data_IF_646566836274
#
_entry.id   IF_646566836274
#
_cell.length_a   1.000
_cell.length_b   1.000
_cell.length_c   1.000
_cell.angle_alpha   90.00
_cell.angle_beta   90.00
_cell.angle_gamma   90.00
#
_symmetry.space_group_name_H-M   'P 1'
#
loop_
_entity.id
_entity.type
_entity.pdbx_description
1 polymer ?
#
# COMPACT_ATOMS: atom_id res chain seq x y z
N UNK A 1 -75.95 19.73 3.36
CA UNK A 1 -74.98 19.82 4.24
C UNK A 1 -73.85 19.10 3.28
N UNK A 2 -72.57 19.62 3.12
CA UNK A 2 -71.74 19.73 2.46
C UNK A 2 -70.68 19.12 3.32
N UNK A 3 -70.89 17.51 2.58
CA UNK A 3 -69.25 16.57 3.77
C UNK A 3 -68.01 17.02 2.75
N UNK A 4 -67.06 17.49 3.41
CA UNK A 4 -66.16 17.75 2.94
C UNK A 4 -65.03 16.67 3.03
N UNK A 5 -64.89 15.93 2.36
CA UNK A 5 -63.23 14.97 2.89
C UNK A 5 -62.12 15.54 3.20
N UNK A 6 -62.04 14.98 4.11
CA UNK A 6 -59.91 16.25 5.06
C UNK A 6 -59.18 14.67 4.28
N UNK A 7 -58.63 15.08 3.62
CA UNK A 7 -57.64 14.57 2.88
C UNK A 7 -56.20 14.90 4.24
N UNK A 8 -55.88 13.95 4.88
CA UNK A 8 -54.42 13.72 5.66
C UNK A 8 -53.65 13.13 4.98
N UNK A 9 -52.42 13.74 4.68
CA UNK A 9 -51.45 13.51 4.52
C UNK A 9 -50.61 13.09 5.36
N UNK A 10 -50.33 11.85 5.32
CA UNK A 10 -49.27 11.44 6.27
C UNK A 10 -47.97 11.66 5.46
N UNK A 11 -47.09 12.50 6.43
CA UNK A 11 -45.69 12.80 5.98
C UNK A 11 -45.09 11.69 6.40
N UNK A 12 -44.52 10.79 6.42
CA UNK A 12 -43.15 10.01 6.44
C UNK A 12 -42.10 10.66 6.78
N UNK A 13 -41.52 10.82 7.49
CA UNK A 13 -40.57 10.71 7.95
C UNK A 13 -39.37 9.97 8.23
N UNK A 14 -39.06 9.43 7.06
CA UNK A 14 -37.89 8.76 6.99
C UNK A 14 -36.72 9.50 7.54
N UNK A 15 -36.42 9.45 9.32
CA UNK A 15 -35.24 9.14 9.82
C UNK A 15 -34.40 8.14 9.56
N UNK A 16 -33.75 8.74 8.74
CA UNK A 16 -31.82 7.95 8.53
C UNK A 16 -31.44 7.86 9.98
N UNK A 17 -31.32 6.41 10.25
CA UNK A 17 -31.13 6.50 11.47
C UNK A 17 -29.19 5.70 10.93
N UNK A 18 -28.93 6.67 11.19
CA UNK A 18 -27.24 6.44 10.80
C UNK A 18 -26.97 5.52 12.31
N UNK A 19 -26.35 4.42 11.28
CA UNK A 19 -26.03 3.38 12.24
C UNK A 19 -24.64 3.69 12.89
N UNK A 20 -25.11 3.45 14.25
CA UNK A 20 -23.84 3.90 15.59
C UNK A 20 -22.62 3.29 15.09
N UNK A 21 -21.72 3.65 15.06
CA UNK A 21 -20.28 2.91 14.88
C UNK A 21 -19.50 3.43 16.22
N UNK A 22 -19.02 1.81 16.53
CA UNK A 22 -18.14 2.48 17.73
C UNK A 22 -16.51 2.14 17.25
N UNK A 23 -15.81 2.41 17.92
CA UNK A 23 -14.22 2.24 17.76
C UNK A 23 -13.37 2.22 18.99
N UNK A 24 -12.73 1.73 19.35
CA UNK A 24 -11.33 1.11 20.44
C UNK A 24 -10.47 1.37 19.71
N UNK A 25 -9.53 2.14 19.83
CA UNK A 25 -8.25 2.35 19.75
C UNK A 25 -7.81 2.93 20.81
N UNK A 26 -6.58 2.02 20.33
CA UNK A 26 -4.95 2.36 21.65
C UNK A 26 -4.33 3.50 20.99
N UNK A 27 -3.54 4.44 21.82
CA UNK A 27 -2.55 5.66 21.37
C UNK A 27 -1.16 5.52 22.03
N UNK A 28 -0.58 4.61 21.04
CA UNK A 28 0.80 4.92 21.71
C UNK A 28 1.69 5.95 20.57
N UNK A 29 2.39 6.88 21.97
CA UNK A 29 2.90 7.97 21.03
C UNK A 29 3.65 8.78 21.90
N UNK A 30 3.39 10.30 22.13
CA UNK A 30 4.19 10.90 22.80
C UNK A 30 3.87 12.55 22.86
N UNK A 31 4.10 13.70 23.28
CA UNK A 31 3.93 15.12 23.40
C UNK A 31 2.47 15.41 21.94
N UNK A 32 3.14 14.68 20.83
CA UNK A 32 1.79 15.62 20.23
C UNK A 32 0.56 14.46 19.77
N UNK A 33 0.64 13.63 20.64
CA UNK A 33 -0.70 12.96 20.88
C UNK A 33 -1.25 13.78 22.15
N UNK A 34 -0.53 13.88 23.37
CA UNK A 34 -1.05 14.05 24.71
C UNK A 34 -1.74 15.76 24.54
N UNK A 35 -1.32 16.52 23.75
CA UNK A 35 -1.11 17.91 23.90
C UNK A 35 -3.05 18.08 23.33
N UNK A 36 -3.48 18.92 24.33
CA UNK A 36 -5.03 19.35 23.95
C UNK A 36 -5.76 18.04 23.94
N UNK A 37 -5.23 16.97 24.61
CA UNK A 37 -6.09 15.51 24.91
C UNK A 37 -6.63 15.30 23.18
N UNK A 38 -5.51 15.19 22.39
CA UNK A 38 -5.89 14.89 20.86
C UNK A 38 -7.03 13.11 21.05
N UNK A 39 -6.98 12.66 21.49
CA UNK A 39 -8.11 11.41 21.61
C UNK A 39 -9.08 12.01 22.00
N UNK A 40 -9.86 12.56 23.19
CA UNK A 40 -10.93 13.08 23.87
C UNK A 40 -11.11 14.16 22.68
N UNK A 41 -10.73 14.73 22.23
CA UNK A 41 -11.23 15.55 20.84
C UNK A 41 -11.79 14.69 19.61
N UNK A 42 -10.94 13.44 19.38
CA UNK A 42 -11.89 12.53 18.51
C UNK A 42 -13.03 12.08 19.15
N UNK A 43 -12.88 11.35 20.24
CA UNK A 43 -14.18 11.21 20.78
C UNK A 43 -14.78 12.29 20.84
N UNK A 44 -15.32 13.49 21.19
CA UNK A 44 -15.79 14.88 21.24
C UNK A 44 -16.69 14.55 19.78
N UNK A 45 -15.65 14.42 18.57
CA UNK A 45 -16.53 14.73 17.25
C UNK A 45 -17.05 13.64 17.01
N UNK A 46 -17.08 12.07 17.14
CA UNK A 46 -17.65 11.29 17.47
C UNK A 46 -18.88 11.34 17.80
N UNK A 47 -18.56 11.30 19.08
CA UNK A 47 -20.15 11.64 20.03
C UNK A 47 -20.90 12.83 19.33
N UNK A 48 -20.52 13.78 18.92
CA UNK A 48 -21.21 14.73 17.97
C UNK A 48 -22.30 14.20 16.56
N UNK A 49 -21.59 13.24 16.03
CA UNK A 49 -21.89 12.40 14.72
C UNK A 49 -23.00 11.23 15.41
N UNK A 50 -23.03 11.15 16.42
CA UNK A 50 -23.76 9.60 17.03
C UNK A 50 -22.73 8.28 17.23
N UNK A 51 -21.58 8.75 16.99
CA UNK A 51 -20.51 7.47 17.02
C UNK A 51 -19.69 7.72 18.24
N UNK A 52 -18.93 6.24 18.53
CA UNK A 52 -18.28 6.11 19.61
C UNK A 52 -16.68 6.14 19.54
N UNK A 53 -16.16 6.61 20.58
CA UNK A 53 -14.74 6.67 20.20
C UNK A 53 -14.23 5.65 21.90
N UNK A 54 -14.45 4.69 21.67
CA UNK A 54 -13.66 4.19 23.17
C UNK A 54 -11.82 4.25 23.05
N UNK A 55 -11.20 4.89 23.80
CA UNK A 55 -9.93 4.94 23.42
C UNK A 55 -9.00 4.85 25.19
N UNK A 56 -7.57 4.20 24.84
CA UNK A 56 -6.44 4.21 25.89
C UNK A 56 -5.72 4.75 25.10
N UNK A 57 -4.33 5.43 26.31
CA UNK A 57 -2.98 5.45 25.78
C UNK A 57 -2.09 5.78 26.01
N UNK A 58 -0.84 5.48 25.70
CA UNK A 58 0.72 5.23 26.11
C UNK A 58 1.14 6.36 25.67
N UNK A 59 1.61 7.78 26.05
CA UNK A 59 2.24 8.75 25.37
C UNK A 59 3.12 9.60 26.15
N UNK A 60 4.30 8.73 26.74
CA UNK A 60 5.34 9.53 27.44
C UNK A 60 5.80 10.87 26.25
N UNK A 61 6.47 11.94 27.17
CA UNK A 61 6.95 12.78 26.20
C UNK A 61 8.39 12.38 25.86
N UNK A 62 8.51 12.40 24.38
CA UNK A 62 9.94 12.56 23.53
C UNK A 62 10.00 10.67 23.59
N UNK A 63 9.10 10.22 23.16
CA UNK A 63 9.61 8.79 23.32
C UNK A 63 8.99 8.48 22.09
N UNK A 64 10.10 7.32 21.63
CA UNK A 64 10.32 6.77 20.17
C UNK A 64 9.52 5.51 20.19
N UNK A 65 9.33 4.41 18.72
CA UNK A 65 8.89 3.50 18.50
C UNK A 65 10.22 2.39 19.28
N UNK A 66 11.49 2.59 19.39
CA UNK A 66 11.98 1.47 20.15
C UNK A 66 11.83 1.59 21.39
N UNK A 67 11.71 2.91 22.38
CA UNK A 67 10.81 2.89 23.79
C UNK A 67 9.87 2.05 23.78
N UNK A 68 8.59 2.17 23.43
CA UNK A 68 7.31 1.58 23.01
C UNK A 68 7.38 0.07 22.73
N UNK A 69 8.07 -0.33 21.63
CA UNK A 69 8.58 -1.60 21.28
C UNK A 69 9.28 -2.73 22.69
N UNK A 70 9.72 -1.84 23.29
CA UNK A 70 10.19 -2.18 24.31
C UNK A 70 9.46 -2.34 25.95
N UNK A 71 8.95 -1.87 26.06
CA UNK A 71 8.05 -1.22 26.85
C UNK A 71 6.46 -2.07 27.02
N UNK A 72 6.99 -3.34 28.38
CA UNK A 72 5.45 -3.87 28.77
C UNK A 72 4.51 -3.69 28.69
N UNK A 73 4.27 -2.48 29.49
CA UNK A 73 3.19 -1.95 29.62
C UNK A 73 2.25 -1.77 28.01
N UNK A 74 3.08 -0.78 26.80
CA UNK A 74 2.47 -1.27 25.20
C UNK A 74 2.34 -2.55 25.43
N UNK A 75 3.14 -3.09 25.17
CA UNK A 75 3.20 -4.57 24.88
C UNK A 75 2.06 -5.68 25.57
N UNK A 76 1.61 -5.53 26.63
CA UNK A 76 0.23 -5.75 27.16
C UNK A 76 -1.18 -5.36 27.17
N UNK A 77 -0.92 -4.00 26.67
CA UNK A 77 -1.96 -3.68 26.53
C UNK A 77 -2.29 -3.65 25.17
N UNK A 78 -1.73 -3.95 24.40
CA UNK A 78 -1.70 -4.50 22.94
C UNK A 78 -2.59 -5.96 22.41
N UNK A 79 -1.97 -6.60 23.69
CA UNK A 79 -2.10 -7.81 23.63
C UNK A 79 -3.83 -8.47 24.33
N UNK A 80 -4.11 -7.21 24.96
CA UNK A 80 -5.23 -7.55 25.89
C UNK A 80 -6.11 -7.49 24.43
N UNK A 81 -5.96 -7.03 23.40
CA UNK A 81 -7.31 -7.49 22.01
C UNK A 81 -8.03 -6.42 21.57
N UNK A 82 -9.49 -6.88 20.55
CA UNK A 82 -10.35 -6.09 20.34
C UNK A 82 -10.17 -5.05 20.24
N UNK A 83 -9.00 -4.43 19.97
CA UNK A 83 -9.20 -3.31 19.45
C UNK A 83 -9.30 -2.75 18.00
N UNK A 84 -9.50 -2.04 17.53
CA UNK A 84 -9.97 -1.37 16.07
C UNK A 84 -8.91 -0.89 15.30
N UNK A 85 -8.10 -0.18 16.29
CA UNK A 85 -6.82 0.48 15.98
C UNK A 85 -5.75 0.52 16.59
N UNK A 86 -4.55 0.59 16.28
CA UNK A 86 -3.55 1.51 17.37
C UNK A 86 -3.21 2.26 16.28
N UNK A 87 -2.82 3.45 17.25
CA UNK A 87 -2.44 4.63 16.65
C UNK A 87 -0.63 4.96 16.99
N UNK A 88 0.11 4.98 16.01
CA UNK A 88 1.34 4.54 16.19
C UNK A 88 2.03 6.17 15.58
N UNK A 89 2.35 6.92 16.89
CA UNK A 89 3.36 8.09 16.50
C UNK A 89 4.98 7.52 17.43
N UNK A 90 5.45 8.33 16.03
CA UNK A 90 7.52 8.00 16.26
C UNK A 90 7.69 9.65 16.63
N UNK A 91 8.68 9.46 17.15
CA UNK A 91 8.78 10.80 17.28
C UNK A 91 8.93 11.87 16.45
N UNK A 92 8.95 13.36 16.96
CA UNK A 92 8.80 13.97 15.89
C UNK A 92 10.04 14.39 14.76
N UNK A 93 11.07 14.23 14.99
CA UNK A 93 12.21 14.96 13.97
C UNK A 93 12.55 13.48 13.48
N UNK A 94 12.63 12.26 14.00
CA UNK A 94 13.10 11.05 13.49
C UNK A 94 13.08 10.44 12.49
N UNK A 95 11.40 10.54 11.88
CA UNK A 95 11.13 9.75 10.51
C UNK A 95 11.34 11.14 9.79
N UNK A 96 11.81 12.39 9.69
CA UNK A 96 12.59 13.33 9.14
C UNK A 96 14.00 13.06 8.77
N UNK A 97 15.08 12.15 9.53
CA UNK A 97 16.01 12.01 9.03
C UNK A 97 16.54 11.38 7.86
N UNK A 98 18.02 11.42 7.07
CA UNK A 98 18.03 10.46 6.05
C UNK A 98 17.26 8.84 5.92
N UNK A 99 17.17 8.80 5.03
CA UNK A 99 16.26 7.80 4.99
C UNK A 99 17.40 6.26 5.38
N UNK A 100 18.83 6.24 5.24
CA UNK A 100 19.31 5.16 5.63
C UNK A 100 19.78 4.98 7.15
N UNK A 101 19.58 6.29 8.11
CA UNK A 101 19.10 6.53 9.64
C UNK A 101 17.57 5.72 9.89
N UNK A 102 16.52 6.18 9.03
CA UNK A 102 15.48 5.84 9.58
C UNK A 102 15.06 4.65 9.37
N UNK A 103 15.83 4.14 8.36
CA UNK A 103 15.62 2.21 7.91
C UNK A 103 16.18 1.55 9.27
N UNK A 104 17.12 2.63 10.29
CA UNK A 104 17.40 1.60 10.78
C UNK A 104 16.90 1.66 12.26
N UNK A 105 16.57 3.12 12.38
CA UNK A 105 16.44 3.81 13.94
C UNK A 105 14.67 3.62 14.01
N UNK A 106 13.97 3.02 13.09
CA UNK A 106 12.52 3.57 13.14
C UNK A 106 11.72 2.47 12.53
N UNK A 107 12.25 2.08 10.99
CA UNK A 107 11.39 0.59 10.45
C UNK A 107 11.42 -0.63 11.07
N UNK A 108 12.14 -1.04 11.97
CA UNK A 108 11.95 -2.66 12.71
C UNK A 108 11.23 -2.30 13.79
N UNK A 109 11.21 -1.13 14.83
CA UNK A 109 10.82 -1.05 15.61
C UNK A 109 8.97 -0.78 15.39
N UNK A 110 8.31 -0.19 14.10
CA UNK A 110 7.22 0.17 13.21
C UNK A 110 7.21 -0.94 13.13
N UNK A 111 7.84 -1.48 12.75
CA UNK A 111 6.92 -3.39 11.68
C UNK A 111 6.96 -3.89 13.39
N UNK A 112 7.89 -4.07 14.21
CA UNK A 112 7.57 -4.82 15.41
C UNK A 112 6.27 -4.30 15.96
N UNK A 113 6.04 -2.91 16.75
CA UNK A 113 4.58 -2.80 16.94
C UNK A 113 3.23 -3.38 16.36
N UNK A 114 3.80 -3.15 15.08
CA UNK A 114 2.68 -3.64 13.81
C UNK A 114 2.21 -5.05 14.22
N UNK A 115 3.65 -5.96 13.99
CA UNK A 115 3.63 -7.15 14.35
C UNK A 115 2.46 -8.04 15.40
N UNK A 116 3.05 -7.11 16.53
CA UNK A 116 2.38 -7.56 17.86
C UNK A 116 0.71 -6.99 18.55
N UNK A 117 0.55 -5.86 17.88
CA UNK A 117 -0.67 -5.39 17.16
C UNK A 117 -1.57 -6.44 16.13
N UNK A 118 -1.09 -7.00 15.21
CA UNK A 118 -1.79 -8.27 14.03
C UNK A 118 -1.88 -9.13 14.83
N UNK A 119 -1.02 -9.35 15.19
CA UNK A 119 -0.94 -10.96 16.24
C UNK A 119 -2.37 -11.21 17.30
N UNK A 120 -2.10 -9.99 18.28
CA UNK A 120 -3.51 -9.81 18.88
C UNK A 120 -4.94 -9.28 18.78
N UNK A 121 -4.93 -8.51 17.01
CA UNK A 121 -6.01 -7.80 16.76
C UNK A 121 -5.70 -8.31 15.09
N UNK A 122 -5.90 -9.03 14.75
CA UNK A 122 -5.67 -9.37 13.24
C UNK A 122 -6.53 -8.56 12.32
N UNK A 123 -7.90 -8.25 12.85
CA UNK A 123 -9.10 -7.75 12.35
C UNK A 123 -8.63 -6.08 12.17
N UNK A 124 -7.54 -5.92 13.29
CA UNK A 124 -7.54 -4.10 13.65
C UNK A 124 -6.89 -3.72 12.66
N UNK A 125 -6.30 -2.19 12.47
CA UNK A 125 -5.71 -1.78 11.24
C UNK A 125 -4.76 -0.80 12.23
N UNK A 126 -3.61 -1.40 12.35
CA UNK A 126 -2.45 -0.09 12.62
C UNK A 126 -2.95 1.45 11.98
N UNK A 127 -2.31 2.75 12.14
CA UNK A 127 -2.31 3.76 11.65
C UNK A 127 -1.29 4.65 12.41
N UNK A 128 -0.44 4.81 11.33
CA UNK A 128 0.81 5.94 11.42
C UNK A 128 0.23 7.32 11.42
N UNK A 129 0.45 7.54 12.33
CA UNK A 129 -0.09 9.27 12.76
C UNK A 129 1.50 10.44 12.57
N UNK A 130 1.08 10.42 10.40
CA UNK A 130 2.13 11.54 10.10
C UNK A 130 2.27 12.92 10.55
N UNK A 131 2.80 12.55 11.43
CA UNK A 131 3.45 13.99 12.13
C UNK A 131 3.73 15.31 11.27
N UNK A 132 3.90 16.88 12.05
CA UNK A 132 4.17 17.95 10.90
C UNK A 132 5.50 18.46 10.76
N UNK A 133 6.13 18.79 10.11
CA UNK A 133 7.18 19.62 9.98
C UNK A 133 7.06 20.68 10.88
N UNK A 134 8.33 21.46 11.57
CA UNK A 134 8.23 22.30 12.36
C UNK A 134 8.31 23.61 12.15
N UNK A 135 7.38 24.52 12.98
CA UNK A 135 7.26 25.53 12.25
C UNK A 135 8.37 26.78 10.77
N UNK A 136 9.65 26.62 11.47
CA UNK A 136 10.48 27.02 10.72
C UNK A 136 11.70 26.19 10.71
N UNK A 137 11.23 24.90 10.29
CA UNK A 137 12.18 23.70 10.15
C UNK A 137 12.86 23.31 11.56
N UNK A 138 13.83 22.18 11.49
CA UNK A 138 14.58 22.07 12.65
C UNK A 138 16.20 22.27 12.94
N UNK A 139 15.72 23.54 13.09
CA UNK A 139 17.07 24.46 13.01
C UNK A 139 18.71 23.77 13.35
N UNK A 140 18.45 22.82 14.78
CA UNK A 140 19.04 22.41 15.22
C UNK A 140 19.63 21.08 14.68
N UNK A 141 19.08 20.38 13.98
CA UNK A 141 19.50 19.34 12.65
C UNK A 141 19.82 20.00 11.66
N UNK A 142 19.49 20.96 11.12
CA UNK A 142 19.85 21.82 10.04
C UNK A 142 21.19 22.13 9.80
N UNK A 143 21.98 22.79 10.96
CA UNK A 143 23.37 23.14 11.49
C UNK A 143 24.02 22.40 11.96
N UNK A 144 23.29 20.92 12.26
CA UNK A 144 24.39 19.56 12.16
C UNK A 144 24.55 18.60 11.25
N UNK A 145 24.08 19.52 9.85
CA UNK A 145 24.51 18.67 8.63
C UNK A 145 23.28 18.47 7.82
N UNK A 146 21.94 18.48 8.01
CA UNK A 146 21.32 18.04 7.50
C UNK A 146 20.52 18.82 6.96
N UNK A 147 20.58 19.60 5.93
CA UNK A 147 20.06 20.61 5.17
C UNK A 147 18.55 20.54 4.78
N UNK A 148 18.63 19.64 4.63
CA UNK A 148 16.86 19.72 4.21
C UNK A 148 15.43 19.85 4.96
N UNK A 149 16.59 19.69 6.61
CA UNK A 149 15.46 20.10 7.40
C UNK A 149 15.45 22.07 8.06
N UNK A 150 16.39 22.66 7.25
CA UNK A 150 16.38 23.71 7.42
C UNK A 150 14.94 24.89 7.28
N UNK A 151 14.12 23.90 7.07
CA UNK A 151 12.40 25.01 6.28
C UNK A 151 11.08 23.57 6.88
N UNK A 152 10.20 24.16 6.81
CA UNK A 152 9.35 23.52 7.21
C UNK A 152 8.89 22.86 6.18
N UNK A 153 8.86 22.71 4.62
CA UNK A 153 8.65 22.30 3.41
C UNK A 153 9.92 20.84 3.71
N UNK A 154 10.71 21.03 3.66
CA UNK A 154 11.83 20.06 3.51
C UNK A 154 11.74 18.93 4.68
N UNK A 155 11.69 19.72 5.85
CA UNK A 155 11.17 18.33 7.16
C UNK A 155 9.72 17.87 6.88
N UNK A 156 8.60 18.21 6.19
CA UNK A 156 7.41 17.66 5.93
C UNK A 156 7.98 16.99 5.16
N UNK A 157 8.31 17.13 3.53
CA UNK A 157 8.72 16.12 2.94
C UNK A 157 9.27 14.84 3.21
N UNK A 158 10.25 14.63 4.23
CA UNK A 158 10.60 14.08 4.86
C UNK A 158 10.05 13.22 5.55
N UNK A 159 9.07 13.33 6.53
CA UNK A 159 8.21 12.66 7.24
C UNK A 159 7.33 12.04 6.24
N UNK A 160 6.74 12.80 5.49
CA UNK A 160 5.96 12.31 4.45
C UNK A 160 6.19 10.85 3.62
N UNK A 161 7.65 11.18 3.08
CA UNK A 161 8.07 10.29 2.89
C UNK A 161 8.50 8.80 3.28
N UNK A 162 8.82 9.32 4.74
CA UNK A 162 9.12 7.78 6.20
C UNK A 162 7.69 7.32 6.35
N UNK A 163 6.72 8.03 6.20
CA UNK A 163 5.91 7.83 6.95
C UNK A 163 4.79 6.60 5.81
N UNK A 164 4.97 7.15 4.54
CA UNK A 164 4.62 6.71 3.12
C UNK A 164 4.76 5.09 3.24
N UNK A 165 6.49 5.30 3.31
CA UNK A 165 7.29 4.11 3.31
C UNK A 165 6.68 3.26 4.53
N UNK A 166 7.12 3.73 5.91
CA UNK A 166 6.43 3.10 6.65
C UNK A 166 5.03 2.30 6.62
N UNK A 167 4.07 2.90 6.30
CA UNK A 167 2.86 2.58 6.37
C UNK A 167 2.73 1.68 4.58
N UNK A 168 3.16 1.45 3.86
CA UNK A 168 3.27 0.95 2.78
C UNK A 168 4.30 -0.68 3.09
N UNK A 169 5.16 -0.70 4.03
CA UNK A 169 5.93 -1.77 4.02
C UNK A 169 4.98 -2.96 5.15
N UNK A 170 4.17 -2.28 6.01
CA UNK A 170 3.67 -2.88 7.66
C UNK A 170 2.28 -2.52 6.89
N UNK A 171 1.64 -2.53 5.47
CA UNK A 171 -0.01 -2.73 5.12
C UNK A 171 -0.39 -2.30 5.89
N UNK A 172 -0.37 -0.85 6.77
CA UNK A 172 -1.25 -0.02 7.44
C UNK A 172 -1.63 1.11 7.31
N UNK A 173 -2.49 1.87 8.22
CA UNK A 173 -2.78 2.91 7.38
C UNK A 173 -2.23 4.25 7.80
N UNK A 174 -2.27 5.36 7.20
CA UNK A 174 -1.82 6.80 7.56
C UNK A 174 -2.87 7.41 7.79
N UNK A 175 -2.59 8.14 9.34
CA UNK A 175 -3.22 9.48 9.34
C UNK A 175 -2.43 10.47 9.06
N UNK A 176 -3.01 11.48 7.45
CA UNK A 176 -2.25 12.42 7.25
C UNK A 176 -2.29 13.76 7.64
N UNK A 177 -2.20 13.96 9.02
CA UNK A 177 -2.30 15.21 9.39
C UNK A 177 -1.21 15.99 9.55
N UNK A 178 0.23 16.32 8.56
CA UNK A 178 1.05 16.59 8.25
C UNK A 178 0.75 17.20 6.70
N UNK A 179 -0.11 16.66 5.92
CA UNK A 179 -0.54 16.93 4.69
C UNK A 179 -1.79 18.07 5.32
N UNK A 180 -2.34 17.82 6.30
CA UNK A 180 -3.65 18.56 6.44
C UNK A 180 -3.07 19.81 6.63
N UNK A 181 -2.25 19.76 7.84
CA UNK A 181 -1.24 21.03 8.52
C UNK A 181 -1.05 21.99 7.20
N UNK A 182 -0.08 21.25 6.04
CA UNK A 182 0.72 21.81 5.03
C UNK A 182 -0.62 22.62 4.31
N UNK A 183 -1.82 22.39 3.78
CA UNK A 183 -2.93 22.81 3.38
C UNK A 183 -3.16 24.31 4.37
N UNK A 184 -3.61 23.90 5.41
CA UNK A 184 -3.67 25.30 6.14
C UNK A 184 -2.84 26.16 6.08
N UNK A 185 -1.49 25.70 6.43
CA UNK A 185 -0.57 27.00 6.57
C UNK A 185 -0.23 27.58 5.12
N UNK A 186 -0.76 26.83 4.12
CA UNK A 186 -0.39 27.31 2.67
C UNK A 186 -2.07 28.01 2.21
N UNK A 187 -2.85 27.63 2.31
CA UNK A 187 -4.31 28.72 2.51
C UNK A 187 -4.91 29.75 3.27
N UNK A 188 -4.22 29.79 4.54
CA UNK A 188 -4.19 30.47 5.78
C UNK A 188 -3.34 30.72 6.54
N UNK A 189 -1.98 31.30 6.25
CA UNK A 189 -1.04 31.68 6.91
C UNK A 189 -1.14 31.95 8.65
N UNK A 190 -1.90 33.07 8.29
CA UNK A 190 -2.12 33.55 9.85
C UNK A 190 -2.78 32.40 10.75
N UNK A 191 -3.05 31.61 10.37
CA UNK A 191 -4.26 30.48 11.40
C UNK A 191 -2.73 29.82 11.90
N UNK A 192 -2.57 29.93 13.72
CA UNK A 192 -1.65 29.97 14.07
C UNK A 192 -1.58 27.81 14.56
N UNK A 193 -1.00 27.60 13.93
CA UNK A 193 -0.80 25.93 14.13
C UNK A 193 0.19 25.08 15.11
N UNK A 194 1.07 26.28 15.79
CA UNK A 194 2.08 25.66 17.01
C UNK A 194 1.93 26.36 17.63
N UNK A 195 2.17 26.62 19.40
CA UNK A 195 2.23 27.12 20.22
C UNK A 195 3.73 27.37 19.98
N UNK A 196 4.22 28.05 21.45
CA UNK A 196 5.41 29.25 21.05
C UNK A 196 6.68 28.40 20.84
N UNK A 197 6.94 27.06 21.16
CA UNK A 197 7.96 26.54 20.72
C UNK A 197 7.77 25.67 19.29
N UNK A 198 7.42 26.61 18.44
CA UNK A 198 7.54 26.38 16.90
C UNK A 198 7.60 24.73 16.81
N UNK A 199 6.94 23.94 17.27
CA UNK A 199 7.04 22.11 17.51
C UNK A 199 5.67 21.93 17.70
N UNK A 200 4.80 21.96 19.02
CA UNK A 200 3.81 21.64 19.88
C UNK A 200 2.29 21.94 18.79
N UNK A 201 1.10 21.47 18.69
CA UNK A 201 0.49 22.13 18.15
C UNK A 201 -0.47 22.95 19.29
N UNK A 202 -0.72 23.97 18.68
CA UNK A 202 -1.64 24.44 18.96
C UNK A 202 -3.42 23.80 19.10
N UNK A 203 -4.39 24.38 19.74
CA UNK A 203 -5.72 23.90 19.96
C UNK A 203 -6.24 23.75 18.74
N UNK A 204 -5.80 24.56 17.54
CA UNK A 204 -6.31 24.66 16.09
C UNK A 204 -5.37 23.54 15.11
N UNK A 205 -3.85 23.60 15.90
CA UNK A 205 -3.34 22.34 15.37
C UNK A 205 -4.15 20.73 15.66
N UNK A 206 -4.82 20.62 16.88
CA UNK A 206 -5.16 19.67 17.55
C UNK A 206 -6.54 19.34 16.76
N UNK A 207 -6.83 19.77 16.76
CA UNK A 207 -8.46 20.19 16.04
C UNK A 207 -8.27 19.92 14.77
N UNK A 208 -7.53 20.07 13.66
CA UNK A 208 -7.05 19.72 12.50
C UNK A 208 -6.48 18.69 12.59
N UNK A 209 -5.92 17.69 13.48
CA UNK A 209 -5.29 16.41 13.97
C UNK A 209 -7.00 15.27 14.15
N UNK A 210 -7.25 16.21 15.04
CA UNK A 210 -9.20 15.36 15.57
C UNK A 210 -10.00 15.17 14.26
N UNK A 211 -9.85 16.29 13.31
CA UNK A 211 -11.15 15.99 12.11
C UNK A 211 -10.48 15.18 11.53
N UNK A 212 -9.25 14.77 10.81
CA UNK A 212 -8.29 13.93 10.19
C UNK A 212 -8.29 12.58 10.87
N UNK A 213 -8.29 12.34 12.05
CA UNK A 213 -8.32 11.19 12.32
C UNK A 213 -10.16 10.21 12.66
N UNK A 214 -10.56 11.51 13.37
CA UNK A 214 -12.00 11.29 12.61
C UNK A 214 -12.49 10.65 11.53
N UNK A 215 -11.88 10.68 10.64
CA UNK A 215 -12.28 10.89 8.89
C UNK A 215 -11.50 9.29 8.55
N UNK A 216 -10.62 8.95 9.07
CA UNK A 216 -9.89 7.66 9.06
C UNK A 216 -10.72 7.05 9.86
N UNK A 217 -10.87 7.40 10.96
CA UNK A 217 -11.39 6.02 11.90
C UNK A 217 -13.11 5.33 11.42
N UNK A 218 -13.53 6.36 11.32
CA UNK A 218 -15.40 6.62 10.52
C UNK A 218 -15.40 5.93 9.21
N UNK A 219 -14.09 6.98 8.29
CA UNK A 219 -14.46 7.02 6.67
C UNK A 219 -16.19 7.55 6.72
N UNK A 220 -16.07 9.11 7.56
CA UNK A 220 -16.56 10.03 7.05
C UNK A 220 -16.90 10.85 7.01
N UNK A 221 -17.54 12.01 5.98
CA UNK A 221 -17.73 13.07 5.67
C UNK A 221 -17.63 13.91 6.92
N UNK A 222 -16.10 14.75 7.18
CA UNK A 222 -15.95 15.75 8.30
C UNK A 222 -16.70 17.06 8.70
N UNK A 223 -17.15 17.20 7.43
CA UNK A 223 -18.00 18.33 7.20
C UNK A 223 -19.07 18.90 7.59
N UNK A 224 -19.55 17.14 8.03
CA UNK A 224 -20.91 17.11 8.31
C UNK A 224 -21.10 16.50 9.85
N UNK A 225 -19.69 16.90 10.67
CA UNK A 225 -19.56 16.54 12.12
C UNK A 225 -20.32 18.14 12.67
N UNK A 226 -20.81 18.58 13.89
CA UNK A 226 -21.60 19.41 14.63
C UNK A 226 -20.49 19.93 15.07
N UNK A 227 -19.63 18.99 16.10
CA UNK A 227 -18.62 19.67 17.16
C UNK A 227 -17.63 20.47 16.63
N UNK A 228 -17.06 21.55 16.69
CA UNK A 228 -16.17 22.36 16.51
C UNK A 228 -15.35 23.01 17.70
N UNK A 229 -15.22 22.42 18.60
CA UNK A 229 -14.75 22.91 19.91
C UNK A 229 -14.70 24.16 20.00
N UNK A 230 -13.66 24.81 20.69
CA UNK A 230 -13.59 26.12 21.17
C UNK A 230 -12.47 27.23 19.22
N UNK A 231 -12.57 26.72 18.03
CA UNK A 231 -12.87 27.23 16.94
C UNK A 231 -13.86 28.52 16.59
N UNK A 232 -13.35 29.08 16.17
CA UNK A 232 -14.78 29.91 14.79
C UNK A 232 -15.37 29.00 14.12
N UNK A 233 -16.48 29.24 13.70
CA UNK A 233 -17.39 28.69 12.66
C UNK A 233 -16.59 29.00 10.99
N UNK A 234 -16.22 29.84 11.11
CA UNK A 234 -15.09 30.00 9.94
C UNK A 234 -13.66 29.16 9.67
N UNK A 235 -13.14 29.27 10.90
CA UNK A 235 -11.75 28.52 10.87
C UNK A 235 -12.35 26.86 10.50
N UNK A 236 -13.06 26.32 11.56
CA UNK A 236 -13.33 25.06 11.44
C UNK A 236 -14.11 24.63 10.22
N UNK A 237 -15.13 25.57 9.84
CA UNK A 237 -15.54 24.95 8.38
C UNK A 237 -14.41 24.75 7.27
N UNK A 238 -13.17 25.50 7.29
CA UNK A 238 -12.23 25.44 6.49
C UNK A 238 -11.26 24.37 6.69
N UNK A 239 -10.65 24.48 7.80
CA UNK A 239 -10.28 22.80 8.87
C UNK A 239 -10.98 21.55 7.97
N UNK A 240 -11.90 21.40 8.15
CA UNK A 240 -13.52 20.87 7.99
C UNK A 240 -12.79 20.61 6.30
N UNK A 241 -13.22 21.40 5.88
CA UNK A 241 -13.07 21.43 3.72
C UNK A 241 -11.66 20.95 3.57
N UNK A 242 -10.40 21.17 4.09
CA UNK A 242 -9.25 20.86 3.55
C UNK A 242 -9.15 19.44 3.92
N UNK A 243 -9.89 18.62 5.33
CA UNK A 243 -9.87 17.35 5.56
C UNK A 243 -10.35 16.70 4.68
N UNK A 244 -11.66 17.20 4.43
CA UNK A 244 -12.43 16.25 2.98
C UNK A 244 -11.77 16.07 1.71
N UNK A 245 -11.33 17.23 1.65
CA UNK A 245 -10.12 17.32 0.27
C UNK A 245 -9.55 15.94 -0.09
N UNK A 246 -8.42 16.35 1.13
CA UNK A 246 -7.12 15.52 1.29
C UNK A 246 -7.60 14.24 1.68
N UNK A 247 -8.79 13.67 2.70
CA UNK A 247 -8.56 12.37 3.40
C UNK A 247 -9.93 11.81 2.74
N UNK A 248 -10.79 12.23 2.78
CA UNK A 248 -12.06 12.07 2.74
C UNK A 248 -12.36 11.56 1.17
N UNK A 249 -11.95 12.41 0.23
CA UNK A 249 -12.38 12.57 -0.83
C UNK A 249 -11.30 11.30 -2.62
N UNK A 250 -10.24 11.38 -1.29
CA UNK A 250 -9.21 10.28 -1.44
C UNK A 250 -8.68 9.04 -0.72
N UNK A 251 -9.74 8.96 0.09
CA UNK A 251 -9.60 7.85 1.42
C UNK A 251 -8.09 6.30 0.72
N UNK A 252 -8.10 6.26 -0.51
CA UNK A 252 -7.17 5.35 -0.36
C UNK A 252 -5.42 6.07 -0.88
N UNK A 253 -5.12 7.06 -1.11
CA UNK A 253 -4.00 7.85 -0.73
C UNK A 253 -3.59 7.50 0.13
N UNK A 254 -4.47 6.97 1.57
CA UNK A 254 -3.79 7.09 2.92
C UNK A 254 -4.56 5.53 3.39
N UNK A 255 -3.85 4.18 2.48
CA UNK A 255 -4.33 2.68 2.42
C UNK A 255 -5.68 3.06 3.38
N UNK A 256 -6.78 3.94 3.25
CA UNK A 256 -8.51 3.53 3.89
C UNK A 256 -8.79 2.71 3.14
N UNK A 257 -9.31 1.52 3.20
CA UNK A 257 -9.84 0.62 2.46
C UNK A 257 -9.47 -0.29 1.76
N UNK A 258 -7.78 0.51 1.16
CA UNK A 258 -7.18 -0.75 0.82
C UNK A 258 -6.81 -2.37 0.66
N UNK A 259 -6.32 -2.66 2.58
CA UNK A 259 -6.14 -3.66 3.38
C UNK A 259 -7.44 -4.10 3.64
N UNK A 260 -8.51 -3.89 3.80
CA UNK A 260 -9.46 -3.96 4.50
C UNK A 260 -10.49 -5.17 3.98
N UNK A 261 -9.78 -5.92 2.87
CA UNK A 261 -11.08 -7.11 2.26
C UNK A 261 -10.07 -8.31 2.89
N UNK A 262 -10.78 -9.28 4.24
CA UNK A 262 -10.20 -9.92 4.75
C UNK A 262 -10.19 -11.55 3.49
N UNK A 263 -10.84 -11.27 2.52
CA UNK A 263 -10.55 -12.39 1.63
C UNK A 263 -9.58 -11.85 0.12
N UNK A 264 -8.83 -11.16 0.65
CA UNK A 264 -7.72 -11.15 -0.40
C UNK A 264 -6.55 -11.89 -0.64
N UNK A 265 -6.37 -12.47 -1.73
CA UNK A 265 -5.43 -13.70 -2.47
C UNK A 265 -4.31 -13.56 -3.40
N UNK A 266 -3.65 -14.27 -3.28
CA UNK A 266 -2.45 -14.52 -4.67
C UNK A 266 -2.52 -15.95 -4.85
N UNK A 267 -1.96 -16.43 -6.23
CA UNK A 267 -2.16 -17.32 -6.92
C UNK A 267 -0.21 -17.26 -7.36
N UNK A 268 -0.25 -18.83 -7.44
CA UNK A 268 1.18 -19.79 -8.10
C UNK A 268 0.94 -20.74 -8.84
N UNK A 269 1.65 -20.16 -10.32
CA UNK A 269 1.60 -21.55 -11.49
C UNK A 269 2.30 -22.63 -11.28
N UNK A 270 2.05 -23.63 -10.77
CA UNK A 270 2.28 -25.11 -10.47
C UNK A 270 3.08 -25.87 -11.63
N UNK A 271 2.36 -25.30 -13.02
CA UNK A 271 2.75 -26.02 -14.25
C UNK A 271 1.36 -27.06 -14.43
N UNK A 272 1.40 -27.12 -15.75
CA UNK A 272 0.74 -28.48 -16.08
C UNK A 272 -1.11 -28.01 -15.89
N UNK A 273 -1.24 -26.46 -15.82
CA UNK A 273 -2.67 -25.74 -15.74
C UNK A 273 -2.29 -26.20 -14.26
N UNK A 274 -2.12 -26.35 -13.60
CA UNK A 274 -2.31 -26.65 -11.76
C UNK A 274 -1.66 -25.06 -10.79
N UNK A 275 -2.54 -24.42 -10.40
CA UNK A 275 -2.19 -23.52 -9.45
C UNK A 275 -2.04 -23.67 -8.02
N UNK A 276 -1.22 -23.13 -7.48
CA UNK A 276 -1.83 -23.04 -5.81
C UNK A 276 -2.47 -21.73 -5.51
N UNK A 277 -3.29 -21.19 -4.87
CA UNK A 277 -3.77 -20.22 -4.07
C UNK A 277 -3.76 -20.24 -2.96
N UNK A 278 -3.29 -18.95 -2.22
CA UNK A 278 -2.94 -18.69 -1.30
C UNK A 278 -4.05 -17.43 -0.20
N UNK A 279 -4.46 -17.99 0.64
CA UNK A 279 -5.26 -16.72 1.54
C UNK A 279 -3.93 -15.52 2.10
N UNK A 280 -4.39 -14.56 2.18
CA UNK A 280 -3.40 -13.45 2.27
C UNK A 280 -4.05 -12.87 3.87
N UNK A 281 -5.28 -13.79 4.42
CA UNK A 281 -5.66 -14.14 5.72
C UNK A 281 -5.86 -15.35 6.69
N UNK A 282 -4.48 -15.01 7.19
CA UNK A 282 -4.10 -16.70 8.00
C UNK A 282 -5.74 -17.04 9.24
N UNK A 283 -6.32 -15.79 9.54
CA UNK A 283 -7.01 -15.97 10.89
C UNK A 283 -8.66 -15.70 10.39
N UNK A 284 -8.92 -16.03 9.31
CA UNK A 284 -10.20 -16.05 8.73
C UNK A 284 -10.46 -17.45 9.17
N UNK A 285 -11.95 -17.51 9.59
CA UNK A 285 -12.62 -18.91 10.04
C UNK A 285 -13.26 -19.36 9.73
N UNK A 286 -13.34 -19.00 7.93
CA UNK A 286 -14.03 -20.13 7.20
C UNK A 286 -13.10 -19.35 5.75
N UNK A 287 -13.15 -20.45 4.76
CA UNK A 287 -12.56 -20.40 3.30
C UNK A 287 -13.51 -21.04 2.83
N UNK A 288 -13.75 -20.12 1.28
CA UNK A 288 -15.02 -20.67 -0.26
C UNK A 288 -14.49 -20.39 -0.75
N UNK A 289 -13.99 -21.16 -2.04
CA UNK A 289 -12.63 -20.75 -3.22
C UNK A 289 -14.26 -21.87 -4.11
N UNK A 290 -14.19 -20.69 -5.55
CA UNK A 290 -14.77 -20.79 -6.23
C UNK A 290 -13.80 -20.57 -7.52
N UNK A 291 -13.41 -21.86 -8.41
CA UNK A 291 -12.18 -21.27 -9.56
C UNK A 291 -12.82 -21.07 -10.36
N UNK A 292 -13.81 -20.66 -11.09
CA UNK A 292 -14.64 -20.05 -12.22
C UNK A 292 -14.69 -21.00 -13.27
N UNK A 293 -14.34 -22.66 -12.95
CA UNK A 293 -14.49 -23.69 -13.51
C UNK A 293 -15.81 -24.21 -13.48
N UNK A 294 -16.53 -24.23 -12.06
CA UNK A 294 -17.53 -25.25 -11.44
C UNK A 294 -16.79 -25.96 -10.22
N UNK A 295 -15.91 -25.91 -10.20
CA UNK A 295 -14.85 -26.39 -9.01
C UNK A 295 -14.91 -25.72 -7.92
N UNK A 296 -14.44 -26.28 -6.56
CA UNK A 296 -14.91 -25.52 -5.16
C UNK A 296 -13.89 -26.13 -4.25
N UNK A 297 -13.62 -25.30 -3.27
CA UNK A 297 -12.69 -25.55 -1.92
C UNK A 297 -12.76 -24.64 -1.08
N UNK A 298 -12.57 -25.26 0.50
CA UNK A 298 -13.10 -25.13 1.54
C UNK A 298 -11.70 -24.72 2.65
N UNK A 299 -10.55 -25.47 2.16
CA UNK A 299 -9.56 -25.25 2.75
C UNK A 299 -8.62 -23.81 2.23
N UNK A 300 -7.82 -23.46 3.36
CA UNK A 300 -7.13 -22.18 3.17
C UNK A 300 -6.36 -22.00 2.20
N UNK A 301 -5.73 -22.97 1.49
CA UNK A 301 -4.53 -22.33 0.50
C UNK A 301 -4.65 -24.03 -0.54
N UNK A 302 -5.74 -24.06 -1.08
CA UNK A 302 -5.90 -25.23 -1.86
C UNK A 302 -4.91 -24.63 -3.24
N UNK A 303 -4.37 -26.17 -3.90
CA UNK A 303 -3.84 -26.54 -5.31
C UNK A 303 -5.43 -26.78 -6.28
N UNK A 304 -5.40 -26.12 -7.37
CA UNK A 304 -6.63 -26.50 -8.38
C UNK A 304 -6.12 -26.91 -9.92
N UNK A 305 -6.54 -27.92 -10.71
CA UNK A 305 -5.85 -28.19 -11.76
C UNK A 305 -6.78 -27.90 -13.00
N UNK A 306 -6.81 -26.87 -13.65
CA UNK A 306 -7.93 -26.76 -14.86
C UNK A 306 -7.73 -28.00 -15.78
N UNK A 307 -8.93 -27.89 -16.29
CA UNK A 307 -8.66 -29.24 -17.50
C UNK A 307 -8.84 -28.69 -19.16
N UNK A 308 -9.12 -27.33 -19.24
CA UNK A 308 -9.07 -26.44 -20.12
C UNK A 308 -8.20 -24.78 -20.20
N UNK A 309 -8.21 -24.81 -21.26
CA UNK A 309 -7.05 -23.14 -21.14
C UNK A 309 -8.20 -22.43 -21.52
N UNK A 310 -7.89 -21.19 -20.96
CA UNK A 310 -9.07 -20.09 -20.89
C UNK A 310 -8.85 -19.45 -19.48
N UNK A 311 -9.68 -18.25 -19.51
CA UNK A 311 -9.79 -17.19 -18.50
C UNK A 311 -10.83 -17.11 -17.63
N UNK A 312 -10.36 -17.48 -16.02
CA UNK A 312 -11.50 -17.68 -15.27
C UNK A 312 -11.37 -16.94 -14.21
N UNK A 313 -12.49 -16.33 -13.62
CA UNK A 313 -12.89 -15.76 -12.55
C UNK A 313 -12.99 -15.83 -11.31
N UNK A 314 -11.38 -16.21 -10.75
CA UNK A 314 -11.35 -17.01 -9.08
C UNK A 314 -12.03 -16.63 -8.47
N UNK A 315 -12.99 -16.69 -7.13
CA UNK A 315 -13.64 -16.14 -5.94
C UNK A 315 -12.76 -16.95 -4.75
N UNK A 316 -12.71 -15.59 -3.62
CA UNK A 316 -11.90 -16.15 -2.30
C UNK A 316 -13.42 -15.30 -1.58
N UNK A 317 -14.45 -16.38 -0.81
CA UNK A 317 -15.01 -16.03 0.54
C UNK A 317 -14.71 -16.46 1.60
N UNK A 318 -14.68 -15.32 2.35
CA UNK A 318 -13.95 -15.76 4.47
C UNK A 318 -14.83 -15.17 5.37
N UNK A 319 -15.19 -15.65 5.78
CA UNK A 319 -15.51 -14.95 7.17
C UNK A 319 -14.29 -14.68 8.22
N UNK A 320 -14.20 -13.25 8.22
CA UNK A 320 -13.24 -13.03 9.24
C UNK A 320 -13.27 -11.83 9.74
N UNK A 321 -13.42 -11.75 11.07
CA UNK A 321 -13.92 -10.21 11.62
C UNK A 321 -15.29 -9.66 11.51
N UNK A 322 -16.36 -10.92 11.75
CA UNK A 322 -17.37 -11.00 11.81
C UNK A 322 -17.73 -10.39 10.59
N UNK A 323 -16.81 -10.18 9.40
CA UNK A 323 -17.73 -9.80 7.90
C UNK A 323 -17.22 -10.92 6.87
N UNK A 324 -18.40 -11.43 6.29
CA UNK A 324 -18.65 -12.53 4.66
C UNK A 324 -17.63 -10.98 4.04
N UNK A 325 -16.62 -11.38 3.58
CA UNK A 325 -16.16 -10.42 2.28
C UNK A 325 -16.10 -11.44 1.06
N UNK A 326 -16.07 -10.79 -0.13
CA UNK A 326 -15.68 -12.01 -1.61
C UNK A 326 -14.43 -11.06 -2.19
N UNK A 327 -13.72 -11.77 -2.51
CA UNK A 327 -12.33 -11.12 -3.76
C UNK A 327 -12.47 -11.73 -4.82
N UNK A 328 -12.55 -11.17 -6.19
CA UNK A 328 -12.51 -12.06 -7.40
C UNK A 328 -11.25 -11.41 -7.73
N UNK A 329 -10.19 -12.68 -8.48
CA UNK A 329 -9.05 -12.30 -9.08
C UNK A 329 -9.28 -13.07 -11.14
N UNK A 330 -9.16 -12.20 -11.81
CA UNK A 330 -8.88 -13.07 -13.44
C UNK A 330 -7.51 -13.90 -13.55
N UNK A 331 -7.45 -14.89 -13.98
CA UNK A 331 -6.82 -15.94 -13.86
C UNK A 331 -6.53 -16.39 -14.89
N UNK A 332 -5.87 -16.53 -15.80
CA UNK A 332 -5.60 -16.77 -17.56
C UNK A 332 -4.62 -18.14 -17.13
N UNK A 333 -5.58 -19.25 -17.46
CA UNK A 333 -4.74 -20.44 -17.52
C UNK A 333 -4.79 -20.92 -19.50
N UNK A 334 -3.03 -20.98 -19.51
CA UNK A 334 -2.36 -21.11 -20.20
C UNK A 334 -1.97 -22.93 -20.35
N UNK A 335 -1.80 -23.62 -21.04
CA UNK A 335 -0.63 -25.08 -20.88
C UNK A 335 0.17 -24.28 -21.23
N UNK A 336 0.79 -24.06 -20.35
CA UNK A 336 2.83 -24.05 -20.59
C UNK A 336 2.69 -25.37 -21.04
N UNK A 337 2.96 -25.37 -22.57
CA UNK A 337 3.36 -26.34 -23.44
C UNK A 337 4.92 -26.37 -22.97
N UNK A 338 5.06 -27.67 -23.28
CA UNK A 338 7.06 -27.98 -23.29
C UNK A 338 7.68 -27.27 -24.00
N UNK A 339 7.50 -25.92 -23.94
CA UNK A 339 8.06 -24.82 -25.08
C UNK A 339 8.39 -23.51 -23.65
N UNK A 340 9.64 -24.07 -22.85
CA UNK A 340 10.00 -23.31 -21.99
C UNK A 340 11.36 -22.89 -23.19
N UNK A 341 10.74 -22.25 -24.02
CA UNK A 341 11.91 -21.39 -24.89
C UNK A 341 12.08 -20.43 -24.76
N UNK A 342 11.63 -19.15 -23.67
CA UNK A 342 11.50 -18.05 -23.46
C UNK A 342 11.85 -17.90 -22.25
N UNK A 343 12.99 -18.53 -21.57
CA UNK A 343 13.77 -17.86 -20.62
C UNK A 343 15.37 -18.17 -20.50
N UNK A 344 16.06 -19.53 -22.05
CA UNK A 344 17.28 -19.47 -22.17
C UNK A 344 17.67 -18.38 -22.93
N UNK A 345 18.33 -17.35 -22.51
CA UNK A 345 19.26 -16.70 -23.10
C UNK A 345 20.39 -17.48 -24.12
N UNK A 346 20.48 -17.39 -25.37
CA UNK A 346 21.13 -17.48 -26.33
C UNK A 346 22.66 -16.88 -26.35
N UNK A 347 23.74 -17.08 -26.23
CA UNK A 347 24.94 -17.00 -26.51
C UNK A 347 25.40 -16.63 -28.24
N UNK A 348 25.79 -15.72 -28.51
CA UNK A 348 26.50 -15.72 -29.70
C UNK A 348 27.97 -15.07 -29.61
N UNK A 349 28.83 -15.93 -29.80
CA UNK A 349 30.43 -15.56 -29.74
C UNK A 349 31.52 -16.09 -30.70
N UNK A 350 32.27 -15.64 -31.27
CA UNK A 350 32.69 -13.87 -31.33
C UNK A 350 31.98 -13.14 -31.57
N UNK A 351 31.54 -11.87 -31.16
CA UNK A 351 30.88 -10.84 -31.77
C UNK A 351 31.57 -9.37 -31.69
N UNK A 352 32.18 -9.16 -32.28
CA UNK A 352 32.05 -9.32 -33.93
C UNK A 352 33.18 -10.52 -34.51
N UNK A 353 32.61 -11.15 -35.37
CA UNK A 353 32.84 -12.65 -36.07
C UNK A 353 34.06 -12.03 -37.01
N UNK A 354 35.25 -12.62 -37.01
CA UNK A 354 36.11 -12.80 -37.94
C UNK A 354 35.57 -14.25 -39.06
N UNK A 355 36.21 -15.73 -38.66
CA UNK A 355 35.99 -16.59 -39.17
C UNK A 355 34.65 -17.66 -38.78
N UNK A 356 34.34 -17.55 -38.25
CA UNK A 356 33.28 -18.34 -37.16
C UNK A 356 31.95 -17.85 -36.24
N UNK A 357 31.08 -18.09 -35.98
CA UNK A 357 30.33 -17.64 -34.72
C UNK A 357 30.52 -19.14 -34.02
N UNK A 358 29.65 -18.99 -33.09
CA UNK A 358 29.07 -20.32 -31.98
C UNK A 358 27.74 -19.65 -31.37
N UNK A 359 26.70 -20.42 -31.19
CA UNK A 359 25.55 -20.45 -30.46
C UNK A 359 25.38 -20.85 -29.87
N UNK A 360 25.24 -20.76 -28.67
CA UNK A 360 24.70 -22.16 -27.42
C UNK A 360 23.93 -21.27 -26.39
N UNK A 361 22.19 -21.69 -25.91
CA UNK A 361 22.43 -23.70 -25.73
C UNK A 361 21.71 -23.97 -27.27
N UNK A 362 21.95 -25.12 -27.89
CA UNK A 362 21.34 -26.35 -29.07
C UNK A 362 20.05 -26.52 -28.55
N UNK A 363 19.39 -25.54 -28.30
CA UNK A 363 17.73 -25.88 -28.37
C UNK A 363 17.37 -25.21 -29.67
N UNK A 364 16.94 -25.97 -30.57
CA UNK A 364 16.63 -25.25 -32.02
C UNK A 364 16.46 -26.09 -33.41
N UNK A 365 15.32 -26.31 -33.82
CA UNK A 365 14.91 -27.37 -34.84
C UNK A 365 16.02 -26.65 -36.37
N UNK A 366 15.86 -25.14 -36.54
CA UNK A 366 16.33 -24.74 -37.79
C UNK A 366 17.05 -23.60 -37.46
N UNK A 367 17.61 -23.09 -38.39
CA UNK A 367 18.99 -22.16 -38.40
C UNK A 367 19.31 -21.49 -39.50
N UNK A 368 19.01 -20.63 -40.02
CA UNK A 368 19.13 -19.39 -41.24
C UNK A 368 20.41 -18.23 -40.87
N UNK A 369 20.85 -18.24 -42.12
CA UNK A 369 21.77 -16.43 -41.81
C UNK A 369 21.12 -15.23 -42.92
N UNK A 370 21.01 -14.40 -42.48
CA UNK A 370 20.33 -13.64 -43.79
C UNK A 370 21.61 -12.33 -43.31
N UNK A 371 21.14 -11.56 -44.64
CA UNK A 371 21.82 -10.03 -44.77
C UNK A 371 21.07 -9.35 -44.48
N UNK A 372 21.20 -8.10 -43.93
CA UNK A 372 20.35 -6.98 -43.75
C UNK A 372 19.07 -6.41 -44.19
N UNK A 373 18.86 -7.17 -45.67
CA UNK A 373 18.36 -6.59 -46.90
C UNK A 373 17.29 -8.09 -46.84
N UNK A 374 17.38 -8.89 -45.81
CA UNK A 374 16.60 -10.25 -45.49
C UNK A 374 16.97 -11.30 -46.64
N UNK A 375 18.05 -11.03 -47.17
CA UNK A 375 18.84 -11.93 -48.43
C UNK A 375 19.26 -13.34 -47.17
N UNK A 376 18.94 -14.64 -47.60
CA UNK A 376 19.06 -15.99 -47.36
C UNK A 376 20.99 -15.84 -47.76
N UNK A 377 22.06 -15.69 -46.64
CA UNK A 377 23.00 -16.37 -46.70
C UNK A 377 23.33 -17.68 -47.13
N UNK A 378 24.32 -18.49 -47.80
CA UNK A 378 24.78 -20.05 -47.83
C UNK A 378 26.37 -19.74 -46.96
N UNK A 379 25.76 -20.18 -45.87
CA UNK A 379 27.05 -20.45 -44.99
C UNK A 379 27.44 -22.10 -44.72
N UNK A 380 28.27 -22.16 -44.12
CA UNK A 380 28.66 -23.70 -43.75
C UNK A 380 28.03 -23.97 -42.24
N UNK A 381 27.29 -24.48 -41.92
CA UNK A 381 26.62 -24.85 -39.99
C UNK A 381 27.14 -26.37 -39.65
N UNK A 382 28.13 -26.51 -38.32
CA UNK A 382 28.11 -27.83 -37.88
C UNK A 382 27.29 -27.68 -36.74
N UNK A 383 26.46 -28.53 -36.40
CA UNK A 383 25.69 -28.77 -35.12
C UNK A 383 26.19 -29.79 -34.43
N UNK A 384 26.93 -29.56 -33.03
CA UNK A 384 26.82 -30.45 -31.97
C UNK A 384 25.60 -30.16 -30.96
N UNK A 385 25.29 -31.35 -30.20
CA UNK A 385 24.79 -31.51 -29.00
C UNK A 385 25.07 -30.54 -27.98
N UNK A 386 25.82 -29.70 -27.66
CA UNK A 386 26.13 -28.16 -27.26
C UNK A 386 26.53 -26.75 -27.58
N UNK A 387 26.73 -26.80 -29.09
CA UNK A 387 27.05 -25.73 -29.89
C UNK A 387 26.67 -25.92 -31.73
N UNK A 388 26.23 -24.91 -31.53
CA UNK A 388 25.95 -24.48 -33.56
C UNK A 388 27.33 -23.78 -33.69
N UNK A 389 27.98 -24.27 -35.01
CA UNK A 389 28.85 -23.44 -35.37
C UNK A 389 28.58 -22.79 -36.94
N UNK A 390 28.92 -21.81 -37.31
CA UNK A 390 28.62 -20.94 -38.59
C UNK A 390 29.73 -20.29 -39.14
N UNK A 391 30.28 -20.97 -40.48
CA UNK A 391 31.53 -20.44 -41.04
C UNK A 391 30.99 -19.27 -41.36
N UNK A 392 31.64 -17.52 -41.16
CA UNK A 392 31.45 -16.78 -41.72
C UNK A 392 32.78 -16.07 -42.35
N UNK A 393 33.69 -16.85 -42.96
CA UNK A 393 34.45 -16.44 -43.43
C UNK A 393 34.54 -15.72 -44.91
N UNK A 394 33.53 -16.58 -45.56
CA UNK A 394 33.17 -15.92 -47.14
C UNK A 394 32.30 -14.71 -46.85
N UNK A 395 31.69 -14.39 -46.10
CA UNK A 395 30.72 -13.31 -45.32
C UNK A 395 31.88 -12.01 -45.64
N UNK A 396 31.16 -10.92 -46.31
CA UNK A 396 31.76 -9.52 -46.55
C UNK A 396 31.76 -8.91 -45.04
N UNK A 397 32.35 -7.90 -44.65
CA UNK A 397 32.21 -7.46 -43.93
C UNK A 397 31.05 -6.88 -43.62
N UNK A 398 30.58 -6.74 -42.75
CA UNK A 398 28.72 -6.21 -42.50
C UNK A 398 28.17 -6.37 -41.26
N UNK A 399 26.80 -6.25 -41.26
CA UNK A 399 25.95 -6.84 -39.97
C UNK A 399 24.86 -7.75 -40.46
N UNK A 400 24.60 -9.07 -39.92
CA UNK A 400 24.09 -10.20 -40.50
C UNK A 400 22.73 -10.37 -39.40
N UNK A 401 21.79 -11.13 -39.64
CA UNK A 401 21.14 -11.90 -38.41
C UNK A 401 20.88 -13.32 -38.80
N UNK A 402 21.14 -14.23 -37.63
CA UNK A 402 21.18 -15.51 -37.46
C UNK A 402 19.46 -15.66 -37.33
N UNK A 403 18.71 -16.34 -37.86
CA UNK A 403 17.33 -16.64 -37.38
C UNK A 403 17.19 -18.10 -36.97
N UNK A 404 17.00 -18.22 -35.74
CA UNK A 404 16.75 -19.23 -34.83
C UNK A 404 15.00 -19.73 -34.99
N UNK A 405 14.82 -21.12 -35.17
CA UNK A 405 13.53 -21.42 -35.05
C UNK A 405 13.08 -23.09 -34.78
N UNK A 406 12.17 -23.23 -33.75
CA UNK A 406 11.70 -24.16 -32.90
C UNK A 406 10.23 -24.26 -33.63
N UNK A 407 9.75 -25.47 -33.78
CA UNK A 407 8.52 -25.45 -34.73
C UNK A 407 7.79 -24.20 -35.40
N UNK A 408 6.72 -23.28 -34.86
CA UNK A 408 6.63 -22.44 -35.64
C UNK A 408 7.15 -20.50 -34.98
N UNK A 409 8.13 -21.07 -33.88
CA UNK A 409 8.43 -20.08 -33.38
C UNK A 409 9.72 -19.44 -34.01
N UNK A 410 9.94 -18.18 -34.06
CA UNK A 410 11.53 -17.52 -34.87
C UNK A 410 11.93 -16.41 -34.06
N UNK A 411 13.12 -16.49 -33.86
CA UNK A 411 13.95 -15.19 -33.59
C UNK A 411 14.89 -14.89 -33.84
N UNK A 412 15.45 -13.81 -34.18
CA UNK A 412 16.51 -13.31 -34.60
C UNK A 412 17.61 -12.52 -34.03
N UNK A 413 18.89 -12.81 -34.12
CA UNK A 413 19.89 -12.55 -33.50
C UNK A 413 21.10 -12.04 -34.16
N UNK A 414 21.74 -10.84 -33.92
CA UNK A 414 22.34 -9.47 -35.04
C UNK A 414 23.78 -9.63 -34.45
N UNK A 415 24.54 -10.14 -35.55
CA UNK A 415 25.74 -10.35 -35.48
C UNK A 415 26.81 -9.40 -36.41
N UNK A 416 28.03 -8.86 -35.78
CA UNK A 416 28.71 -8.43 -36.68
C UNK A 416 29.87 -9.24 -37.34
N UNK A 417 30.50 -9.04 -38.87
CA UNK A 417 31.03 -9.43 -39.45
C UNK A 417 32.16 -8.68 -39.77
N UNK A 418 33.64 -8.72 -39.21
CA UNK A 418 34.64 -7.96 -39.33
C UNK A 418 35.63 -7.98 -40.78
#
# INVERSE_FOLDING_TARGET
MKFKSLLIVCLLWITWSYAQTTKRVYFVGNSYTYYNNLPELIQKIALSTNDHLEYDSHTPGGSRFQQHAANPTVLDKIAEGNWDHVVLQEQSQLPSFPQQQVATMVYPYARQLVDAFKTANPCGSAVFYMTWGRKYGDEQNCNNGLPQLCTYEGMDNALYTSYMQMAADNKSLVSPVAKVWRAIREQDPGMELYVEDNSHPSYIGSMAAAFTFYTIFFKKDPTLTPFIGDLSQHDANMIKGIVKNIVFDHPETWFVGVHDNPSDFKWEDLQNRTYKFESLNPTATTYFWNFGDGATATIQNPQHTYQVNGTYTVSLTTNACNTNAIKTQTVTITALSNNDFTKKKIRMYPNPATDRIYITPVDFDQITVFDVLGKQMRVAIAKTEETVQIDTEQLASGTYFVQIQKETEKQFYKFLKK
#
